data_IF_716184204298
#
_entry.id   IF_716184204298
#
_cell.length_a   1.000
_cell.length_b   1.000
_cell.length_c   1.000
_cell.angle_alpha   90.00
_cell.angle_beta   90.00
_cell.angle_gamma   90.00
#
_symmetry.space_group_name_H-M   'P 1'
#
loop_
_entity.id
_entity.type
_entity.pdbx_description
1 polymer ?
#
# COMPACT_ATOMS: atom_id res chain seq x y z
N UNK A 1 -5.33 -19.80 -23.75
CA UNK A 1 -4.61 -19.14 -23.15
C UNK A 1 -5.64 -18.60 -22.16
N UNK A 2 -5.58 -18.29 -20.99
CA UNK A 2 -7.20 -18.10 -19.80
C UNK A 2 -6.44 -16.59 -20.24
N UNK A 3 -7.84 -15.82 -19.59
CA UNK A 3 -7.62 -14.09 -19.11
C UNK A 3 -6.88 -14.04 -18.49
N UNK A 4 -6.43 -14.42 -17.72
CA UNK A 4 -5.48 -14.12 -16.46
C UNK A 4 -3.78 -14.09 -17.30
N UNK A 5 -4.24 -14.80 -18.29
CA UNK A 5 -2.34 -15.05 -19.37
C UNK A 5 -2.32 -13.33 -19.73
N UNK A 6 -3.68 -13.16 -21.01
CA UNK A 6 -3.60 -11.89 -21.67
C UNK A 6 -3.39 -11.07 -20.45
N UNK A 7 -3.94 -10.40 -19.15
CA UNK A 7 -3.87 -9.67 -17.90
C UNK A 7 -1.96 -9.83 -17.90
N UNK A 8 -1.64 -10.93 -17.24
CA UNK A 8 -0.42 -10.51 -17.11
C UNK A 8 0.92 -10.70 -18.49
N UNK A 9 0.52 -10.95 -19.80
CA UNK A 9 1.22 -10.56 -20.52
C UNK A 9 1.38 -8.69 -20.61
N UNK A 10 0.13 -8.44 -20.72
CA UNK A 10 -0.15 -7.16 -20.62
C UNK A 10 0.52 -5.83 -20.07
N UNK A 11 0.59 -6.47 -18.61
CA UNK A 11 1.43 -6.01 -17.39
C UNK A 11 3.18 -6.10 -17.66
N UNK A 12 3.33 -7.34 -17.66
CA UNK A 12 4.94 -7.71 -17.79
C UNK A 12 4.86 -6.77 -19.57
N UNK A 13 4.60 -6.48 -20.53
CA UNK A 13 5.14 -5.41 -21.24
C UNK A 13 4.37 -4.39 -21.41
N UNK A 14 3.83 -3.70 -20.82
CA UNK A 14 3.83 -2.05 -20.22
C UNK A 14 4.92 -1.82 -19.17
N UNK A 15 5.37 -2.70 -18.54
CA UNK A 15 5.87 -2.12 -17.62
C UNK A 15 7.62 -2.38 -17.60
N UNK A 16 7.81 -3.56 -18.50
CA UNK A 16 9.24 -3.63 -19.43
C UNK A 16 9.28 -2.64 -20.32
N UNK A 17 8.18 -2.06 -21.20
CA UNK A 17 8.06 -1.11 -22.03
C UNK A 17 8.18 0.28 -21.51
N UNK A 18 7.84 0.56 -20.15
CA UNK A 18 7.99 1.58 -19.44
C UNK A 18 8.82 1.80 -19.10
N UNK A 19 9.70 0.70 -18.01
CA UNK A 19 11.08 1.04 -18.09
C UNK A 19 12.14 0.91 -19.25
N UNK A 20 12.27 0.22 -19.93
CA UNK A 20 12.96 0.79 -21.50
C UNK A 20 13.00 2.36 -21.52
N UNK A 21 11.55 2.81 -21.91
CA UNK A 21 11.71 4.10 -22.18
C UNK A 21 12.08 4.96 -21.11
N UNK A 22 11.93 5.02 -19.67
CA UNK A 22 12.45 5.53 -18.85
C UNK A 22 13.99 5.57 -18.39
N UNK A 23 14.10 4.58 -18.85
CA UNK A 23 15.60 3.98 -18.27
C UNK A 23 16.43 3.86 -16.65
N UNK A 24 17.03 3.07 -16.52
CA UNK A 24 16.85 2.79 -15.05
C UNK A 24 17.36 3.55 -14.25
N UNK A 25 18.32 4.44 -14.47
CA UNK A 25 18.62 5.36 -13.02
C UNK A 25 17.56 6.09 -13.03
N UNK A 26 16.19 6.84 -14.12
CA UNK A 26 14.89 7.23 -13.27
C UNK A 26 14.23 5.98 -13.01
N UNK A 27 13.81 4.81 -12.87
CA UNK A 27 13.40 4.14 -12.18
C UNK A 27 13.97 4.08 -11.03
N UNK A 28 15.19 3.95 -10.82
CA UNK A 28 16.02 3.66 -10.08
C UNK A 28 15.26 5.00 -8.57
N UNK A 29 16.18 6.30 -9.05
CA UNK A 29 15.25 7.61 -8.58
C UNK A 29 13.94 7.07 -7.85
N UNK A 30 12.85 6.91 -8.92
CA UNK A 30 11.23 6.33 -8.57
C UNK A 30 11.22 5.52 -7.20
N UNK A 31 11.84 4.41 -7.34
CA UNK A 31 12.15 3.47 -6.48
C UNK A 31 12.75 4.18 -4.87
N UNK A 32 13.31 4.41 -4.92
CA UNK A 32 14.22 5.35 -3.87
C UNK A 32 13.29 6.47 -3.11
N UNK A 33 13.06 7.27 -3.80
CA UNK A 33 12.41 8.44 -3.93
C UNK A 33 10.75 7.89 -2.77
N UNK A 34 10.49 6.55 -3.80
CA UNK A 34 8.80 5.89 -2.77
C UNK A 34 9.51 5.27 -1.26
N UNK A 35 10.38 4.70 -1.72
CA UNK A 35 11.19 3.91 -0.46
C UNK A 35 11.13 5.32 0.86
N UNK A 36 11.83 6.14 0.50
CA UNK A 36 12.35 7.55 1.62
C UNK A 36 11.33 8.19 1.86
N UNK A 37 10.54 8.19 0.59
CA UNK A 37 8.94 9.02 1.59
C UNK A 37 7.90 8.03 2.08
N UNK A 38 8.03 6.96 2.13
CA UNK A 38 6.93 5.93 2.80
C UNK A 38 7.80 6.09 3.99
N UNK A 39 9.26 6.14 4.00
CA UNK A 39 10.00 5.79 5.60
C UNK A 39 9.32 7.19 6.45
N UNK A 40 9.54 8.28 5.99
CA UNK A 40 9.38 9.60 6.41
C UNK A 40 7.82 10.12 6.75
N UNK A 41 6.95 9.69 5.62
CA UNK A 41 5.50 9.39 5.91
C UNK A 41 5.31 8.77 7.28
N UNK A 42 5.65 7.36 7.36
CA UNK A 42 5.25 6.99 8.81
C UNK A 42 6.27 7.23 9.85
N UNK A 43 7.60 8.16 10.02
CA UNK A 43 8.17 8.37 11.02
C UNK A 43 7.89 9.78 11.16
N UNK A 44 6.85 10.65 10.54
CA UNK A 44 6.18 11.75 10.74
C UNK A 44 4.48 11.71 10.85
N UNK A 45 4.37 10.45 10.88
CA UNK A 45 3.05 10.08 11.74
C UNK A 45 2.47 10.60 12.68
N UNK A 46 3.11 10.67 13.65
CA UNK A 46 2.47 11.35 14.79
C UNK A 46 2.59 12.47 14.98
N UNK A 47 3.06 13.38 14.34
CA UNK A 47 2.44 14.73 14.24
C UNK A 47 1.59 14.90 12.97
N UNK A 48 2.21 14.38 12.11
CA UNK A 48 0.75 14.81 10.84
C UNK A 48 -0.70 14.06 11.06
N UNK A 49 -0.80 13.28 11.51
CA UNK A 49 -2.25 12.07 11.92
C UNK A 49 -3.38 13.46 12.77
N UNK A 50 -2.56 14.64 13.82
CA UNK A 50 -3.45 15.09 14.29
C UNK A 50 -4.12 16.21 13.69
N UNK A 51 -3.31 16.88 12.40
CA UNK A 51 -4.09 17.56 11.35
C UNK A 51 -4.69 17.15 10.19
N UNK A 52 -4.51 15.54 10.20
CA UNK A 52 -5.64 14.98 9.46
C UNK A 52 -6.71 14.32 10.14
N UNK A 53 -6.80 13.95 11.60
CA UNK A 53 -7.57 13.89 11.98
C UNK A 53 -8.51 14.99 12.15
N UNK A 54 -8.29 16.33 12.04
CA UNK A 54 -8.86 17.87 12.25
C UNK A 54 -9.80 17.77 10.99
N UNK A 55 -9.80 16.74 10.11
CA UNK A 55 -10.19 17.30 8.93
C UNK A 55 -11.39 16.45 8.52
N UNK A 56 -11.03 14.86 8.75
CA UNK A 56 -11.57 13.83 8.44
C UNK A 56 -11.82 12.97 9.39
N UNK A 57 -13.70 12.81 9.50
CA UNK A 57 -14.12 11.77 10.65
C UNK A 57 -14.17 10.48 9.75
N UNK A 58 -13.92 9.04 10.06
CA UNK A 58 -13.26 8.80 11.34
C UNK A 58 -12.11 9.00 11.42
N UNK A 59 -11.31 8.89 13.29
CA UNK A 59 -9.96 9.60 12.93
C UNK A 59 -8.89 8.52 12.37
N UNK A 60 -9.14 7.43 12.26
CA UNK A 60 -8.22 6.32 11.43
C UNK A 60 -8.10 6.72 10.16
N UNK A 61 -9.30 6.90 9.63
CA UNK A 61 -9.51 7.47 7.69
C UNK A 61 -8.63 8.90 8.11
N UNK A 62 -8.63 10.01 8.54
CA UNK A 62 -7.41 10.98 8.97
C UNK A 62 -6.76 10.78 8.86
N UNK A 63 -6.00 9.94 10.08
CA UNK A 63 -4.90 9.25 10.17
C UNK A 63 -3.86 8.93 8.60
N UNK A 64 -4.82 8.08 8.18
CA UNK A 64 -4.31 7.01 6.89
C UNK A 64 -4.23 8.75 6.03
N UNK A 65 -5.13 9.37 5.85
CA UNK A 65 -5.18 9.95 4.80
C UNK A 65 -3.85 11.31 5.24
N UNK A 66 -3.44 11.51 6.43
CA UNK A 66 -2.07 12.20 6.49
C UNK A 66 -0.89 11.81 5.97
N UNK A 67 -0.68 10.74 6.33
CA UNK A 67 -0.07 9.40 6.15
C UNK A 67 0.28 9.24 4.21
N UNK A 68 -1.14 8.89 3.78
CA UNK A 68 -0.52 9.46 2.01
C UNK A 68 -0.58 10.97 1.75
N UNK A 69 -0.83 11.50 2.12
CA UNK A 69 -0.80 13.09 1.42
C UNK A 69 0.45 13.46 2.03
N UNK A 70 1.25 13.08 3.27
CA UNK A 70 3.14 13.63 3.70
C UNK A 70 3.57 12.32 2.72
N UNK A 71 3.65 11.11 2.40
CA UNK A 71 3.90 10.45 1.39
C UNK A 71 4.26 11.07 0.17
N UNK A 72 2.99 11.40 -0.35
CA UNK A 72 3.00 12.07 -1.55
C UNK A 72 3.86 13.65 -1.86
N UNK A 73 3.63 14.67 -0.71
CA UNK A 73 4.24 15.45 -1.00
C UNK A 73 5.72 15.21 -0.86
N UNK A 74 6.13 14.35 -0.16
CA UNK A 74 7.46 14.48 0.11
C UNK A 74 8.32 13.55 -1.10
N UNK A 75 7.50 12.40 -1.59
CA UNK A 75 7.80 11.56 -2.83
C UNK A 75 8.22 12.48 -3.98
N UNK A 76 7.48 12.98 -4.55
CA UNK A 76 6.95 14.22 -5.63
C UNK A 76 8.30 15.52 -5.54
N UNK A 77 8.24 15.89 -4.08
CA UNK A 77 9.90 16.42 -4.01
C UNK A 77 10.81 15.70 -4.22
N UNK A 78 11.20 14.58 -3.22
CA UNK A 78 12.37 14.10 -3.95
C UNK A 78 12.34 13.61 -5.31
N UNK A 79 11.48 12.92 -5.91
CA UNK A 79 11.48 13.24 -7.54
C UNK A 79 11.33 14.02 -8.41
N UNK A 80 10.92 15.35 -8.03
CA UNK A 80 11.66 16.53 -8.57
C UNK A 80 13.04 16.55 -8.43
N UNK A 81 13.86 16.71 -7.19
CA UNK A 81 15.07 16.48 -7.12
C UNK A 81 15.95 16.02 -8.02
N UNK A 82 16.03 14.80 -7.70
CA UNK A 82 16.32 13.32 -8.39
C UNK A 82 16.09 13.74 -9.79
N UNK A 83 15.13 13.92 -10.50
CA UNK A 83 14.74 13.95 -11.51
C UNK A 83 15.60 15.24 -12.18
N UNK A 84 16.07 16.47 -11.60
CA UNK A 84 16.92 17.16 -12.22
C UNK A 84 18.44 16.38 -12.07
N UNK A 85 18.66 16.03 -10.91
CA UNK A 85 20.21 15.46 -11.12
C UNK A 85 20.17 14.26 -12.05
N UNK A 86 19.12 13.60 -12.45
CA UNK A 86 19.60 12.76 -13.31
C UNK A 86 19.23 13.36 -15.14
N UNK A 87 19.22 14.84 -15.07
CA UNK A 87 19.41 15.11 -16.16
C UNK A 87 20.30 15.98 -16.64
N UNK A 88 21.50 16.26 -15.08
CA UNK A 88 22.82 16.86 -15.61
C UNK A 88 24.36 15.76 -15.56
N UNK A 89 23.41 14.47 -15.58
CA UNK A 89 24.88 13.67 -15.76
C UNK A 89 24.24 12.85 -17.48
N UNK A 90 23.53 13.42 -18.53
CA UNK A 90 23.12 12.74 -19.81
C UNK A 90 24.10 13.22 -20.52
N UNK A 91 24.77 13.87 -20.26
CA UNK A 91 26.03 14.42 -21.67
C UNK A 91 26.84 13.15 -22.06
N UNK A 92 26.85 11.89 -22.07
CA UNK A 92 27.12 10.61 -22.27
C UNK A 92 26.38 9.63 -23.29
N UNK A 93 26.38 9.84 -24.56
CA UNK A 93 25.66 9.08 -25.59
C UNK A 93 26.10 7.67 -25.18
N UNK A 94 27.23 6.68 -24.70
CA UNK A 94 27.43 5.71 -24.46
C UNK A 94 27.03 4.91 -23.42
N UNK A 95 26.21 5.75 -22.87
CA UNK A 95 25.85 5.22 -21.23
C UNK A 95 24.60 4.94 -21.20
N UNK A 96 23.34 5.06 -22.43
CA UNK A 96 22.10 5.29 -22.74
C UNK A 96 21.56 3.94 -22.93
N UNK A 97 22.97 3.52 -23.55
CA UNK A 97 22.13 1.43 -23.89
C UNK A 97 21.89 0.47 -22.54
N UNK A 98 22.99 1.02 -21.39
CA UNK A 98 22.99 -0.14 -20.32
C UNK A 98 21.95 0.56 -19.93
N UNK A 99 21.91 1.96 -19.31
CA UNK A 99 20.84 2.63 -18.63
C UNK A 99 19.25 1.78 -18.91
N UNK A 100 19.15 1.46 -20.46
CA UNK A 100 17.64 1.05 -20.88
C UNK A 100 17.69 -0.38 -20.70
N UNK A 101 18.88 -1.28 -20.52
CA UNK A 101 18.89 -2.50 -20.23
C UNK A 101 18.41 -2.79 -18.73
N UNK A 102 19.00 -1.68 -17.63
CA UNK A 102 18.96 -1.74 -16.57
C UNK A 102 17.06 -1.23 -16.19
N UNK A 103 16.83 -0.52 -16.98
CA UNK A 103 15.45 -0.06 -17.15
C UNK A 103 14.11 -1.15 -17.47
N UNK A 104 14.84 -1.73 -18.19
CA UNK A 104 13.80 -3.66 -18.39
C UNK A 104 14.03 -4.02 -17.50
N UNK A 105 14.67 -4.77 -16.60
CA UNK A 105 15.34 -5.63 -15.68
C UNK A 105 14.42 -4.95 -15.21
N UNK A 106 14.44 -3.70 -14.50
CA UNK A 106 13.61 -2.96 -13.02
C UNK A 106 11.82 -3.07 -13.30
N UNK A 107 12.42 -3.03 -14.97
CA UNK A 107 10.46 -3.38 -15.66
C UNK A 107 10.13 -4.68 -14.83
N UNK A 108 10.71 -5.92 -15.22
CA UNK A 108 10.90 -7.11 -15.42
C UNK A 108 10.42 -7.42 -13.84
N UNK A 109 11.17 -6.73 -12.92
CA UNK A 109 11.01 -7.42 -11.74
C UNK A 109 9.62 -6.56 -11.31
N UNK A 110 9.53 -5.84 -11.49
CA UNK A 110 8.25 -5.15 -11.18
C UNK A 110 7.13 -5.85 -11.70
N UNK A 111 7.19 -5.84 -12.88
CA UNK A 111 5.92 -6.68 -13.61
C UNK A 111 5.87 -8.14 -12.73
N UNK A 112 7.03 -8.68 -12.26
CA UNK A 112 6.93 -9.92 -11.44
C UNK A 112 6.03 -9.79 -10.23
N UNK A 113 6.42 -8.66 -9.53
CA UNK A 113 6.25 -8.49 -8.27
C UNK A 113 4.16 -7.93 -8.41
N UNK A 114 3.58 -6.95 -9.56
CA UNK A 114 2.75 -6.40 -9.87
C UNK A 114 1.62 -7.99 -9.92
N UNK A 115 1.79 -8.90 -11.10
CA UNK A 115 1.50 -10.02 -11.41
C UNK A 115 0.90 -11.05 -9.85
N UNK A 116 2.51 -11.34 -9.33
CA UNK A 116 2.51 -11.68 -8.14
C UNK A 116 2.06 -11.47 -6.86
N UNK A 117 1.32 -10.45 -6.50
CA UNK A 117 0.34 -9.55 -5.58
C UNK A 117 -1.09 -9.99 -6.01
N UNK A 118 -1.05 -9.83 -7.75
CA UNK A 118 -2.83 -10.44 -8.00
C UNK A 118 -2.75 -11.68 -7.82
N UNK A 119 -1.69 -12.45 -7.53
CA UNK A 119 -2.23 -13.88 -7.00
C UNK A 119 -2.11 -14.13 -5.61
N UNK A 120 -1.81 -13.57 -5.34
CA UNK A 120 -1.53 -13.69 -3.69
C UNK A 120 -3.20 -13.14 -3.23
N UNK A 121 -3.65 -11.87 -3.98
CA UNK A 121 -4.58 -11.24 -3.62
C UNK A 121 -5.89 -12.69 -4.03
N UNK A 122 -6.30 -13.17 -5.05
CA UNK A 122 -6.51 -14.52 -5.81
C UNK A 122 -6.95 -15.04 -4.67
N UNK A 123 -5.71 -15.91 -4.20
CA UNK A 123 -5.63 -17.06 -3.77
C UNK A 123 -5.92 -16.86 -1.99
N UNK A 124 -5.42 -15.98 -1.50
CA UNK A 124 -5.88 -15.36 -0.41
C UNK A 124 -7.40 -15.30 -0.23
N UNK A 125 -7.89 -14.58 -1.41
CA UNK A 125 -9.72 -14.59 -1.12
C UNK A 125 -10.53 -15.47 -1.24
N UNK A 126 -10.08 -16.86 -2.01
CA UNK A 126 -10.47 -18.62 -2.71
C UNK A 126 -9.62 -19.27 -2.76
N UNK A 127 -9.35 -19.44 -1.18
CA UNK A 127 -8.45 -20.58 -0.76
C UNK A 127 -8.71 -21.99 -1.41
N UNK A 128 -7.67 -22.94 -1.54
CA UNK A 128 -8.02 -24.11 -1.75
C UNK A 128 -8.51 -24.46 -3.30
N UNK A 129 -9.66 -25.41 -3.21
CA UNK A 129 -10.71 -25.87 -4.36
C UNK A 129 -11.35 -24.82 -5.13
N UNK A 130 -11.94 -23.41 -4.58
CA UNK A 130 -12.19 -22.36 -4.66
C UNK A 130 -11.72 -21.24 -5.99
N UNK A 131 -10.00 -21.70 -5.77
CA UNK A 131 -9.28 -20.89 -6.49
C UNK A 131 -9.75 -21.08 -8.01
N UNK A 132 -10.18 -19.95 -8.79
CA UNK A 132 -10.48 -19.86 -9.99
C UNK A 132 -9.61 -20.96 -10.68
N UNK A 133 -10.67 -21.34 -11.84
CA UNK A 133 -9.76 -22.38 -13.02
C UNK A 133 -9.61 -21.64 -14.07
N UNK A 134 -9.24 -20.55 -14.39
CA UNK A 134 -9.12 -19.11 -15.04
C UNK A 134 -7.83 -18.70 -15.06
N UNK A 135 -7.43 -18.90 -13.17
CA UNK A 135 -6.03 -18.77 -12.60
C UNK A 135 -4.96 -20.04 -12.69
N UNK A 136 -5.79 -20.60 -12.10
CA UNK A 136 -4.71 -22.09 -12.32
C UNK A 136 -4.46 -23.24 -13.70
N UNK A 137 -5.53 -22.59 -14.20
CA UNK A 137 -4.83 -23.25 -15.56
C UNK A 137 -3.85 -22.31 -16.70
N UNK A 138 -3.60 -21.22 -16.07
CA UNK A 138 -2.67 -20.15 -16.73
C UNK A 138 -1.34 -20.21 -17.32
N UNK A 139 -1.29 -19.95 -18.00
CA UNK A 139 0.00 -20.84 -18.42
C UNK A 139 1.09 -20.02 -18.05
N UNK A 140 1.01 -18.82 -17.62
CA UNK A 140 1.78 -17.87 -16.60
C UNK A 140 1.83 -18.36 -14.92
N UNK A 141 0.94 -18.94 -14.27
CA UNK A 141 0.77 -19.50 -13.54
C UNK A 141 2.00 -19.64 -12.84
N UNK A 142 3.29 -20.13 -12.65
CA UNK A 142 4.21 -20.43 -12.56
C UNK A 142 4.99 -19.61 -12.04
N UNK A 143 4.98 -18.12 -12.88
CA UNK A 143 5.63 -17.39 -13.10
C UNK A 143 5.32 -16.16 -11.96
N UNK A 144 3.44 -16.30 -11.97
CA UNK A 144 3.21 -15.50 -11.02
C UNK A 144 3.04 -15.95 -9.54
N UNK A 145 3.24 -17.35 -9.11
CA UNK A 145 3.71 -17.99 -7.98
C UNK A 145 4.97 -17.63 -7.61
N UNK A 146 5.95 -17.39 -8.40
CA UNK A 146 6.97 -17.19 -8.35
C UNK A 146 7.27 -15.83 -7.76
N UNK A 147 6.32 -14.43 -8.78
CA UNK A 147 6.19 -13.60 -7.84
C UNK A 147 5.48 -13.17 -6.31
N UNK A 148 4.44 -14.13 -6.29
CA UNK A 148 3.70 -14.26 -5.03
C UNK A 148 4.62 -14.72 -3.79
N UNK A 149 5.66 -15.98 -3.97
CA UNK A 149 6.62 -16.31 -2.93
C UNK A 149 7.56 -15.14 -3.13
N UNK A 150 7.98 -14.38 -3.87
CA UNK A 150 9.33 -13.45 -3.47
C UNK A 150 8.43 -11.94 -2.39
N UNK A 151 7.10 -11.88 -2.84
CA UNK A 151 6.37 -11.24 -1.66
C UNK A 151 6.27 -11.38 -0.83
N UNK A 152 5.81 -12.74 -0.49
CA UNK A 152 5.46 -14.10 1.07
C UNK A 152 7.02 -13.84 1.23
N UNK A 153 8.55 -13.46 1.15
CA UNK A 153 9.83 -13.34 1.85
C UNK A 153 10.10 -12.05 2.52
N UNK A 154 8.85 -10.86 1.93
CA UNK A 154 9.21 -9.93 2.34
C UNK A 154 7.92 -9.36 3.14
N UNK A 155 7.17 -9.74 3.10
CA UNK A 155 5.66 -9.58 3.74
C UNK A 155 5.77 -9.64 5.18
N UNK A 156 6.73 -10.44 5.97
CA UNK A 156 7.18 -11.21 7.47
C UNK A 156 7.58 -9.76 8.07
N UNK A 157 8.51 -9.11 7.29
CA UNK A 157 9.45 -8.03 7.66
C UNK A 157 8.02 -6.61 7.93
N UNK A 158 7.79 -6.61 6.97
CA UNK A 158 6.52 -5.63 6.74
C UNK A 158 5.53 -5.54 7.84
N UNK A 159 4.82 -6.96 7.98
CA UNK A 159 3.93 -7.53 8.92
C UNK A 159 4.39 -7.26 10.78
N UNK A 160 5.77 -7.51 10.61
CA UNK A 160 6.56 -7.26 12.32
C UNK A 160 6.10 -5.70 12.81
N UNK A 161 6.56 -4.62 11.11
CA UNK A 161 6.55 -3.16 11.35
C UNK A 161 5.19 -2.32 11.55
N UNK A 162 4.15 -3.07 10.81
CA UNK A 162 2.53 -2.94 11.02
C UNK A 162 2.29 -3.62 12.56
N UNK A 163 2.54 -4.70 13.03
CA UNK A 163 1.93 -5.26 14.49
C UNK A 163 2.53 -3.70 15.43
N UNK A 164 3.82 -3.64 15.23
CA UNK A 164 4.62 -2.66 16.28
C UNK A 164 3.53 -1.44 16.38
N UNK A 165 2.79 -1.02 14.76
CA UNK A 165 1.78 0.12 15.17
C UNK A 165 0.47 -0.46 15.21
N UNK A 166 0.52 -1.70 15.57
CA UNK A 166 -1.66 -1.82 15.75
C UNK A 166 -2.35 -1.50 17.10
N UNK A 167 -1.19 -1.32 18.28
CA UNK A 167 -1.53 -0.98 19.36
C UNK A 167 -1.60 0.47 19.63
N UNK A 168 -1.50 1.13 18.43
CA UNK A 168 -1.73 2.44 18.58
C UNK A 168 -2.70 3.01 18.19
N UNK A 169 -3.44 1.77 16.59
CA UNK A 169 -4.53 2.44 15.81
C UNK A 169 -5.71 1.55 16.50
N UNK A 170 -5.40 0.02 17.35
CA UNK A 170 -6.48 0.09 17.84
C UNK A 170 -7.12 0.26 19.56
N UNK A 171 -6.13 1.02 19.79
CA UNK A 171 -6.69 1.57 20.93
C UNK A 171 -7.29 3.16 20.80
N UNK A 172 -6.86 3.62 19.38
CA UNK A 172 -7.29 4.56 18.38
C UNK A 172 -9.05 4.29 18.41
N UNK A 173 -8.97 3.17 17.83
CA UNK A 173 -10.29 3.05 17.45
C UNK A 173 -11.15 2.45 18.51
N UNK A 174 -11.32 1.85 19.21
CA UNK A 174 -11.42 1.30 20.66
C UNK A 174 -11.92 2.54 21.28
N UNK A 175 -11.39 3.76 21.38
CA UNK A 175 -11.84 5.11 22.36
C UNK A 175 -12.57 5.84 21.17
N UNK A 176 -12.40 5.84 20.04
CA UNK A 176 -13.57 6.48 19.71
C UNK A 176 -15.03 5.83 19.53
N UNK A 177 -15.19 4.73 20.03
CA UNK A 177 -16.49 3.76 19.71
C UNK A 177 -16.83 3.94 21.32
N UNK A 178 -16.03 4.52 22.69
CA UNK A 178 -16.41 4.58 23.91
C UNK A 178 -16.76 5.88 23.84
N UNK A 179 -16.87 7.24 22.98
CA UNK A 179 -17.30 8.12 23.56
C UNK A 179 -18.36 8.75 22.73
N UNK A 180 -18.89 7.53 22.47
CA UNK A 180 -20.51 7.84 21.60
C UNK A 180 -21.57 7.01 22.62
N UNK A 181 -21.35 6.08 23.76
CA UNK A 181 -22.06 5.43 24.33
C UNK A 181 -22.78 6.08 25.70
N UNK A 182 -22.32 7.74 26.04
CA UNK A 182 -23.01 8.05 27.02
C UNK A 182 -24.18 8.47 26.28
N UNK A 183 -25.48 8.35 25.90
CA UNK A 183 -26.45 8.68 26.14
C UNK A 183 -26.50 9.19 27.64
N UNK A 184 -27.46 10.50 28.00
CA UNK A 184 -27.67 10.79 29.49
C UNK A 184 -29.03 9.98 30.22
N UNK A 185 -28.25 8.96 31.32
CA UNK A 185 -29.39 7.92 31.54
C UNK A 185 -30.52 8.98 32.52
N UNK A 186 -31.86 8.32 31.63
CA UNK A 186 -32.90 9.19 32.17
C UNK A 186 -33.29 9.07 33.26
N UNK A 187 -33.51 9.60 34.42
CA UNK A 187 -33.80 9.43 35.83
C UNK A 187 -35.22 9.16 36.02
N UNK A 188 -35.11 7.94 36.45
CA UNK A 188 -36.12 7.35 36.44
C UNK A 188 -36.95 7.15 38.13
N UNK A 189 -37.29 8.38 38.63
CA UNK A 189 -37.34 7.95 39.85
C UNK A 189 -38.91 7.06 40.35
N UNK A 190 -38.96 5.99 40.82
CA UNK A 190 -39.41 5.68 41.17
C UNK A 190 -41.14 5.94 42.67
N UNK A 191 -41.69 6.34 41.82
CA UNK A 191 -42.53 6.74 42.40
C UNK A 191 -43.99 5.84 42.74
N UNK A 192 -43.49 4.64 43.65
CA UNK A 192 -44.42 3.79 43.73
C UNK A 192 -44.60 3.57 45.87
N UNK A 193 -44.85 4.87 46.06
CA UNK A 193 -45.44 4.47 47.98
C UNK A 193 -47.11 4.49 47.48
N UNK A 194 -47.47 3.20 47.40
CA UNK A 194 -48.87 2.84 47.66
C UNK A 194 -48.46 1.98 49.38
N UNK A 195 -49.16 2.86 49.82
CA UNK A 195 -49.56 2.56 51.72
C UNK A 195 -51.02 2.89 51.51
N UNK A 196 -51.91 1.82 50.89
CA UNK A 196 -52.25 0.59 51.83
C UNK A 196 -53.79 1.55 52.55
N UNK A 197 -54.67 0.86 52.48
CA UNK A 197 -56.55 0.71 53.12
C UNK A 197 -55.79 0.14 53.96
N UNK A 198 -57.24 -0.03 54.83
CA UNK A 198 -58.64 0.65 55.23
C UNK A 198 -59.08 1.58 55.74
#
# INVERSE_FOLDING_TARGET
MTGYDVFAIVVILFSVAAGWVRGGVREIITLLSATLAALVALISLPWTASIGRSFVDPEWAGSILAAVLTFFVVYFGLRLVGSMISKSAKDNPHLGGVDRVFGLLIGGIRALVLIGAVHLVVVAALPGERTPRWLTNAALYPVSAMGARAIQIVLPSLGRGADAITPVVDSSVRRGFSDDEALPQTQSEPNSRREAAP
#
